data_IF_848461617696
#
_entry.id   IF_848461617696
#
_cell.length_a   1.000
_cell.length_b   1.000
_cell.length_c   1.000
_cell.angle_alpha   90.00
_cell.angle_beta   90.00
_cell.angle_gamma   90.00
#
_symmetry.space_group_name_H-M   'P 1'
#
loop_
_entity.id
_entity.type
_entity.pdbx_description
1 polymer ?
#
# COMPACT_ATOMS: atom_id res chain seq x y z
N UNK A 1 14.40 -5.90 -16.12
CA UNK A 1 14.92 -4.03 -15.78
C UNK A 1 13.54 -3.55 -15.04
N UNK A 2 13.43 -3.14 -13.67
CA UNK A 2 12.52 -2.43 -13.20
C UNK A 2 12.42 -1.39 -13.69
N UNK A 3 10.81 -0.72 -13.67
CA UNK A 3 10.80 0.50 -14.42
C UNK A 3 11.20 1.85 -13.22
N UNK A 4 12.04 2.83 -13.52
CA UNK A 4 12.50 3.89 -12.77
C UNK A 4 11.47 4.59 -12.11
N UNK A 5 11.96 5.20 -11.36
CA UNK A 5 10.94 5.94 -10.62
C UNK A 5 10.34 7.74 -11.43
N UNK A 6 11.42 8.02 -11.91
CA UNK A 6 10.78 8.78 -13.12
C UNK A 6 9.47 8.21 -13.57
N UNK A 7 9.33 7.04 -14.54
CA UNK A 7 8.80 6.53 -15.35
C UNK A 7 7.44 6.08 -14.15
N UNK A 8 7.45 6.03 -13.08
CA UNK A 8 6.26 6.13 -12.72
C UNK A 8 5.53 7.18 -12.71
N UNK A 9 6.64 8.11 -11.99
CA UNK A 9 5.86 9.29 -11.99
C UNK A 9 5.03 10.11 -12.58
N UNK A 10 5.75 9.69 -14.22
CA UNK A 10 5.66 9.81 -15.62
C UNK A 10 4.15 9.67 -15.36
N UNK A 11 3.87 8.61 -15.35
CA UNK A 11 2.61 7.27 -15.73
C UNK A 11 1.77 8.02 -14.51
N UNK A 12 1.91 8.24 -13.32
CA UNK A 12 0.89 9.24 -12.53
C UNK A 12 0.31 10.05 -13.05
N UNK A 13 1.38 11.25 -13.17
CA UNK A 13 0.93 12.27 -14.27
C UNK A 13 0.39 12.60 -15.36
N UNK A 14 0.58 11.13 -16.07
CA UNK A 14 -0.35 10.96 -17.03
C UNK A 14 -1.48 10.65 -16.79
N UNK A 15 -1.62 9.99 -15.90
CA UNK A 15 -2.93 9.31 -15.42
C UNK A 15 -3.58 10.37 -14.39
N UNK A 16 -3.19 11.26 -13.89
CA UNK A 16 -3.88 11.94 -13.17
C UNK A 16 -4.73 12.99 -13.99
N UNK A 17 -4.23 13.55 -14.76
CA UNK A 17 -4.23 14.47 -16.42
C UNK A 17 -5.61 13.79 -17.08
N UNK A 18 -5.55 12.92 -17.44
CA UNK A 18 -6.76 11.49 -18.34
C UNK A 18 -7.70 11.57 -17.71
N UNK A 19 -7.50 11.72 -16.02
CA UNK A 19 -8.54 11.54 -14.98
C UNK A 19 -9.32 13.15 -14.62
N UNK A 20 -8.37 14.25 -14.89
CA UNK A 20 -9.19 15.44 -14.92
C UNK A 20 -9.87 15.44 -16.36
N UNK A 21 -9.93 15.32 -16.97
CA UNK A 21 -10.21 15.29 -18.65
C UNK A 21 -11.68 14.15 -18.25
N UNK A 22 -11.84 13.67 -17.76
CA UNK A 22 -12.66 12.52 -17.40
C UNK A 22 -12.79 11.63 -16.33
N UNK A 23 -13.53 12.12 -15.41
CA UNK A 23 -14.08 11.88 -13.83
C UNK A 23 -14.51 10.62 -13.25
N UNK A 24 -14.16 9.42 -14.16
CA UNK A 24 -14.91 8.19 -14.44
C UNK A 24 -14.17 7.65 -13.12
N UNK A 25 -14.63 7.56 -11.81
CA UNK A 25 -13.67 6.69 -10.56
C UNK A 25 -14.21 5.61 -11.11
N UNK A 26 -14.08 5.00 -12.04
CA UNK A 26 -13.92 3.63 -11.77
C UNK A 26 -13.47 2.71 -11.59
N UNK A 27 -13.14 1.97 -10.08
CA UNK A 27 -11.47 1.28 -9.86
C UNK A 27 -11.86 0.08 -11.20
N UNK A 28 -10.16 0.40 -11.83
CA UNK A 28 -10.11 -0.28 -13.24
C UNK A 28 -9.57 -1.41 -12.84
N UNK A 29 -11.02 -2.89 -13.38
CA UNK A 29 -10.56 -3.79 -13.41
C UNK A 29 -9.15 -4.31 -13.75
N UNK A 30 -8.97 -4.79 -12.82
CA UNK A 30 -7.09 -5.90 -13.06
C UNK A 30 -7.54 -6.61 -13.77
N UNK A 31 -6.56 -7.19 -14.59
CA UNK A 31 -6.73 -8.70 -15.02
C UNK A 31 -5.81 -9.51 -14.17
N UNK A 32 -5.26 -9.63 -13.02
CA UNK A 32 -4.90 -10.02 -12.19
C UNK A 32 -5.77 -10.21 -10.58
N UNK A 33 -5.39 -11.32 -10.20
CA UNK A 33 -6.08 -12.04 -9.21
C UNK A 33 -4.88 -11.72 -7.82
N UNK A 34 -5.39 -10.67 -7.04
CA UNK A 34 -4.43 -10.08 -5.99
C UNK A 34 -5.04 -10.53 -4.68
N UNK A 35 -4.29 -11.24 -4.27
CA UNK A 35 -4.35 -11.37 -2.74
C UNK A 35 -3.52 -10.38 -1.53
N UNK A 36 -4.00 -9.79 -0.75
CA UNK A 36 -3.39 -9.54 0.09
C UNK A 36 -3.18 -10.07 1.69
N UNK A 37 -1.96 -10.55 2.35
CA UNK A 37 -1.36 -11.15 3.29
C UNK A 37 -1.24 -10.07 4.30
N UNK A 38 -2.36 -9.74 5.44
CA UNK A 38 -2.05 -8.45 6.62
C UNK A 38 -1.14 -8.93 7.92
N UNK A 39 -1.10 -8.56 8.70
CA UNK A 39 -0.67 -8.94 9.95
C UNK A 39 0.50 -8.29 10.69
N UNK A 40 0.86 -8.95 11.93
CA UNK A 40 1.85 -8.16 12.54
C UNK A 40 2.95 -8.42 12.42
N UNK A 41 4.06 -7.60 12.77
CA UNK A 41 5.63 -7.94 12.20
C UNK A 41 6.09 -9.77 12.72
N UNK A 42 6.83 -10.05 12.01
CA UNK A 42 7.57 -11.69 12.91
C UNK A 42 6.57 -12.64 13.08
N UNK A 43 5.39 -12.63 12.51
CA UNK A 43 4.33 -13.66 12.39
C UNK A 43 4.53 -14.60 10.89
N UNK A 44 5.32 -14.64 10.30
CA UNK A 44 5.75 -15.18 9.07
C UNK A 44 4.86 -15.47 7.65
N UNK A 45 4.70 -13.69 7.80
CA UNK A 45 3.59 -13.32 6.82
C UNK A 45 4.80 -13.60 5.07
N UNK A 46 6.01 -13.50 5.21
CA UNK A 46 6.77 -13.45 4.22
C UNK A 46 6.98 -14.70 3.68
N UNK A 47 7.24 -15.92 4.64
CA UNK A 47 7.12 -16.75 4.37
C UNK A 47 6.16 -17.68 3.52
N UNK A 48 4.65 -17.10 4.51
CA UNK A 48 3.49 -17.67 3.71
C UNK A 48 3.45 -17.19 2.11
N UNK A 49 3.21 -15.47 2.00
CA UNK A 49 3.20 -14.71 0.42
C UNK A 49 4.17 -15.70 -0.13
N UNK A 50 5.28 -16.46 -0.44
CA UNK A 50 6.28 -16.81 -0.90
C UNK A 50 6.09 -17.88 -1.39
N UNK A 51 4.76 -18.88 -0.41
CA UNK A 51 4.78 -20.22 -0.71
C UNK A 51 3.46 -19.92 -1.54
N UNK A 52 2.58 -19.21 -0.82
CA UNK A 52 0.99 -19.07 -1.79
C UNK A 52 1.61 -18.41 -2.96
N UNK A 53 1.79 -17.66 -3.37
CA UNK A 53 2.44 -17.35 -4.68
C UNK A 53 2.79 -18.41 -5.76
N UNK A 54 4.37 -19.09 -5.21
CA UNK A 54 4.36 -20.04 -5.63
C UNK A 54 3.41 -21.74 -6.11
N UNK A 55 2.18 -21.49 -5.14
CA UNK A 55 1.33 -23.35 -4.95
C UNK A 55 0.24 -22.16 -6.13
N UNK A 56 0.24 -21.01 -5.86
CA UNK A 56 -0.58 -20.40 -7.34
C UNK A 56 -0.21 -20.76 -8.21
N UNK A 57 1.17 -20.63 -8.60
CA UNK A 57 1.35 -20.15 -9.81
C UNK A 57 1.72 -18.70 -10.22
N UNK A 58 1.30 -17.88 -9.12
CA UNK A 58 1.57 -16.48 -9.02
C UNK A 58 3.16 -15.92 -9.20
N UNK A 59 3.24 -14.80 -8.57
CA UNK A 59 3.97 -13.84 -8.25
C UNK A 59 4.10 -13.06 -7.22
N UNK A 60 4.87 -13.07 -6.03
CA UNK A 60 4.72 -12.42 -4.58
C UNK A 60 6.19 -11.15 -4.67
N UNK A 61 4.97 -10.82 -4.44
CA UNK A 61 5.32 -8.67 -3.90
C UNK A 61 4.81 -8.41 -2.73
N UNK A 62 5.68 -6.86 -2.24
CA UNK A 62 5.43 -6.16 -0.68
C UNK A 62 5.19 -4.78 -0.64
N UNK A 63 4.74 -4.43 0.05
CA UNK A 63 4.42 -2.64 0.38
C UNK A 63 5.46 -2.44 1.36
N UNK A 64 6.67 -1.77 0.93
CA UNK A 64 6.86 -0.92 -0.19
C UNK A 64 7.56 -1.31 -1.01
N UNK A 65 7.24 -1.82 -2.49
CA UNK A 65 8.20 -2.07 -3.34
C UNK A 65 9.22 -1.95 -3.32
N UNK A 66 10.14 -3.17 -3.95
CA UNK A 66 11.68 -3.34 -4.18
C UNK A 66 12.37 -1.74 -4.73
N UNK A 67 11.92 -1.24 -5.19
CA UNK A 67 11.95 -0.06 -6.05
C UNK A 67 12.61 1.21 -5.03
N UNK A 68 11.70 1.00 -3.55
CA UNK A 68 11.93 1.97 -2.58
C UNK A 68 12.57 1.31 -1.86
N UNK A 69 13.28 0.21 -1.98
CA UNK A 69 14.18 -0.09 -0.77
C UNK A 69 15.54 0.92 -0.49
N UNK A 70 16.04 1.41 -1.45
CA UNK A 70 17.10 1.86 -0.76
C UNK A 70 16.93 3.31 0.18
N UNK A 71 15.80 4.07 -0.24
CA UNK A 71 15.22 4.76 0.90
C UNK A 71 14.62 4.74 2.46
N UNK A 72 13.79 3.50 2.17
CA UNK A 72 12.89 2.96 2.75
C UNK A 72 13.45 2.87 4.49
N UNK A 73 14.76 2.85 5.02
CA UNK A 73 15.01 2.81 6.12
C UNK A 73 15.12 4.47 6.67
N UNK A 74 15.36 5.42 5.46
CA UNK A 74 15.55 7.13 5.80
C UNK A 74 13.78 7.42 6.40
N UNK A 75 13.20 6.64 5.94
CA UNK A 75 11.51 6.86 6.85
C UNK A 75 11.26 6.19 7.38
N UNK A 76 11.52 5.20 7.71
CA UNK A 76 11.35 4.10 8.44
C UNK A 76 11.81 4.90 10.20
N UNK A 77 13.65 5.27 9.92
CA UNK A 77 13.48 6.27 11.13
C UNK A 77 12.89 7.34 11.23
N UNK A 78 12.40 8.30 10.56
CA UNK A 78 11.74 9.58 10.77
C UNK A 78 10.11 9.42 11.57
N UNK A 79 9.43 8.12 11.19
CA UNK A 79 8.39 8.01 12.08
C UNK A 79 7.37 8.48 11.59
N UNK A 80 6.49 8.49 12.20
CA UNK A 80 5.12 9.99 11.82
C UNK A 80 4.57 9.88 10.60
N UNK A 81 3.76 11.07 10.95
CA UNK A 81 3.68 11.29 9.13
C UNK A 81 4.50 11.16 7.91
N UNK A 82 5.66 11.67 7.95
CA UNK A 82 6.71 11.28 6.98
C UNK A 82 6.60 9.79 7.01
N UNK A 83 6.95 8.92 7.61
CA UNK A 83 7.01 7.64 7.04
C UNK A 83 5.45 7.17 6.64
N UNK A 84 4.34 7.46 6.67
CA UNK A 84 3.29 7.31 6.38
C UNK A 84 2.78 7.81 5.09
N UNK A 85 3.41 8.90 4.20
CA UNK A 85 3.15 9.58 3.46
C UNK A 85 4.29 8.61 2.36
N UNK A 86 5.13 8.29 3.12
CA UNK A 86 6.16 7.38 1.72
C UNK A 86 5.40 5.93 1.92
N UNK A 87 5.18 5.37 2.50
CA UNK A 87 4.31 3.79 2.77
C UNK A 87 2.94 4.29 1.63
N UNK A 88 2.30 5.45 1.65
CA UNK A 88 1.17 5.92 1.16
C UNK A 88 1.28 5.89 -0.40
N UNK A 89 2.51 6.37 -0.52
CA UNK A 89 3.25 6.20 -2.21
C UNK A 89 3.55 5.53 -2.56
N UNK A 90 4.17 4.68 -1.18
CA UNK A 90 4.60 3.08 -1.65
C UNK A 90 3.67 2.10 -2.35
N UNK A 91 1.86 2.35 -1.37
CA UNK A 91 1.10 1.32 -2.05
C UNK A 91 0.28 1.90 -3.77
N UNK A 92 0.62 3.08 -4.19
CA UNK A 92 0.73 3.23 -5.59
C UNK A 92 1.90 2.88 -6.38
N UNK A 93 2.70 3.01 -6.27
CA UNK A 93 3.83 2.50 -6.56
C UNK A 93 3.86 0.94 -6.77
N UNK A 94 3.06 0.33 -6.35
CA UNK A 94 2.93 -1.46 -5.96
C UNK A 94 1.64 -1.33 -6.71
N UNK A 95 0.63 -1.33 -6.76
CA UNK A 95 -0.34 -1.05 -7.88
C UNK A 95 0.19 -0.74 -9.40
N UNK A 96 0.96 0.33 -9.25
CA UNK A 96 1.68 0.59 -11.17
C UNK A 96 2.63 -0.74 -11.66
N UNK A 97 3.24 -1.46 -10.45
CA UNK A 97 4.18 -2.70 -10.85
C UNK A 97 3.47 -3.69 -11.22
N UNK A 98 1.66 -3.52 -10.78
CA UNK A 98 1.12 -5.24 -10.42
C UNK A 98 0.37 -4.73 -11.81
N UNK A 99 -0.36 -3.69 -12.12
CA UNK A 99 -0.78 -3.21 -13.68
C UNK A 99 0.06 -3.58 -14.77
N UNK A 100 1.40 -2.99 -14.40
CA UNK A 100 2.17 -3.55 -15.65
C UNK A 100 2.88 -4.93 -15.42
N UNK A 101 2.48 -5.91 -14.54
CA UNK A 101 3.28 -7.12 -14.65
C UNK A 101 1.80 -8.02 -15.45
N UNK A 102 2.41 -8.86 -16.28
CA UNK A 102 1.24 -9.87 -16.72
C UNK A 102 1.33 -11.18 -16.33
N UNK A 103 1.47 -11.12 -14.89
CA UNK A 103 0.73 -12.38 -14.06
C UNK A 103 -1.04 -12.40 -13.86
N UNK A 104 -1.44 -13.45 -13.81
CA UNK A 104 -2.88 -13.58 -13.44
C UNK A 104 -2.76 -13.77 -11.77
N UNK A 105 -2.24 -14.01 -11.28
CA UNK A 105 -2.18 -13.99 -9.59
C UNK A 105 -0.89 -13.01 -8.95
N UNK A 106 -1.31 -12.51 -7.95
CA UNK A 106 -0.52 -11.64 -7.40
C UNK A 106 -0.82 -11.75 -5.53
N UNK A 107 0.62 -12.28 -5.27
CA UNK A 107 0.33 -12.61 -3.57
C UNK A 107 1.50 -11.51 -2.88
N UNK A 108 0.48 -10.03 -2.22
CA UNK A 108 1.10 -9.48 -1.57
C UNK A 108 1.51 -8.94 -0.22
N UNK A 109 2.37 -9.34 0.28
CA UNK A 109 3.10 -9.13 1.79
C UNK A 109 2.85 -7.14 2.37
N UNK A 110 1.40 -6.83 2.71
CA UNK A 110 1.39 -5.99 3.40
C UNK A 110 0.82 -4.73 2.20
N UNK A 111 -0.29 -3.92 2.46
CA UNK A 111 -0.48 -3.17 1.51
C UNK A 111 -1.46 -1.42 2.01
N UNK A 112 -2.47 -1.79 1.68
CA UNK A 112 -3.19 0.16 2.09
C UNK A 112 -3.78 -0.39 3.78
N UNK A 113 -4.13 -1.55 4.20
CA UNK A 113 -4.85 -1.61 5.12
C UNK A 113 -3.62 -1.88 6.23
N UNK A 114 -2.16 -2.03 6.24
CA UNK A 114 -0.70 -1.80 6.99
C UNK A 114 -1.00 -0.24 6.94
N UNK A 115 -1.03 0.08 6.22
CA UNK A 115 -0.40 1.79 6.06
C UNK A 115 -1.79 2.27 6.92
N UNK A 116 -2.28 1.84 7.07
CA UNK A 116 -4.11 3.08 7.90
C UNK A 116 -3.78 2.15 9.40
N UNK A 117 -3.96 1.24 9.44
CA UNK A 117 -3.50 0.52 11.10
C UNK A 117 -2.55 0.93 11.65
N UNK A 118 -1.40 1.28 10.65
CA UNK A 118 -0.07 1.73 11.92
C UNK A 118 -0.01 3.41 11.57
N UNK A 119 -0.80 4.24 11.10
CA UNK A 119 -1.14 5.34 10.97
C UNK A 119 -2.10 5.93 11.97
N UNK A 120 -3.38 4.80 12.55
CA UNK A 120 -4.40 5.33 13.53
C UNK A 120 -3.46 4.70 14.55
N UNK A 121 -2.72 4.06 14.88
CA UNK A 121 -1.92 3.67 16.11
C UNK A 121 -0.62 4.43 16.83
N UNK A 122 -0.39 5.12 15.47
CA UNK A 122 0.68 6.74 15.92
C UNK A 122 -0.37 7.25 15.87
N UNK A 123 -1.17 8.12 15.63
CA UNK A 123 -2.28 9.07 16.26
C UNK A 123 -2.67 8.94 17.87
N UNK A 124 -2.89 7.61 17.66
CA UNK A 124 -3.31 7.39 19.28
C UNK A 124 -2.47 7.17 20.00
N UNK A 125 -0.97 6.54 19.74
CA UNK A 125 0.35 6.31 20.81
C UNK A 125 0.95 7.29 21.41
N UNK A 126 0.59 8.51 21.08
CA UNK A 126 1.92 10.01 21.63
C UNK A 126 1.20 10.40 22.64
N UNK A 127 1.49 9.23 23.98
CA UNK A 127 0.99 10.04 25.34
C UNK A 127 1.99 11.20 25.73
N UNK A 128 3.33 11.71 24.59
CA UNK A 128 4.05 12.61 25.14
C UNK A 128 4.15 13.83 24.39
N UNK A 129 3.01 14.81 23.83
CA UNK A 129 3.19 15.58 23.81
C UNK A 129 1.83 16.44 23.60
N UNK A 130 2.19 17.11 24.58
CA UNK A 130 0.50 18.08 25.12
C UNK A 130 -0.39 18.46 24.41
N UNK A 131 -1.08 17.49 23.18
CA UNK A 131 -1.82 18.18 22.34
C UNK A 131 -2.24 16.98 21.60
N UNK A 132 -1.73 15.90 21.44
CA UNK A 132 -1.83 14.98 20.74
C UNK A 132 -3.11 14.30 20.97
N UNK A 133 -4.47 14.47 20.17
CA UNK A 133 -5.53 14.04 20.33
C UNK A 133 -5.95 12.71 21.31
N UNK A 134 -6.55 12.65 22.69
CA UNK A 134 -6.73 11.33 23.53
C UNK A 134 -8.11 10.54 23.07
N UNK A 135 -8.13 10.74 21.19
CA UNK A 135 -9.37 10.05 20.85
C UNK A 135 -8.95 8.27 20.87
N UNK A 136 -9.89 8.03 21.72
CA UNK A 136 -9.98 6.08 21.15
C UNK A 136 -10.05 5.79 19.41
N UNK A 137 -9.68 4.49 19.32
CA UNK A 137 -10.07 4.19 17.70
C UNK A 137 -11.51 4.34 17.78
N UNK A 138 -12.20 4.64 18.58
CA UNK A 138 -13.79 4.62 18.53
C UNK A 138 -14.69 5.92 18.60
N UNK A 139 -13.60 6.78 18.71
CA UNK A 139 -13.28 8.19 18.50
C UNK A 139 -13.06 8.93 16.79
N UNK A 140 -12.74 7.96 16.46
CA UNK A 140 -11.98 8.73 15.09
C UNK A 140 -13.48 7.85 13.61
N UNK A 141 -13.58 8.86 12.84
CA UNK A 141 -14.33 9.25 12.12
C UNK A 141 -14.15 7.87 10.54
N UNK A 142 -15.29 7.22 10.17
CA UNK A 142 -15.11 5.61 9.34
C UNK A 142 -14.66 6.04 8.28
N UNK A 143 -14.06 7.51 7.88
CA UNK A 143 -13.47 7.92 6.28
C UNK A 143 -11.80 7.43 6.55
N UNK A 144 -11.55 7.78 8.24
CA UNK A 144 -10.03 7.14 8.52
C UNK A 144 -9.88 5.57 7.61
N UNK A 145 -10.59 4.67 7.72
CA UNK A 145 -10.25 3.00 7.79
C UNK A 145 -10.84 2.67 6.27
N UNK A 146 -11.34 3.76 5.64
CA UNK A 146 -11.87 3.34 3.78
C UNK A 146 -10.45 3.52 3.46
N UNK A 147 -10.83 2.32 2.68
CA UNK A 147 -9.88 2.26 0.90
C UNK A 147 -9.74 3.18 -0.10
N UNK A 148 -9.07 4.13 -0.37
CA UNK A 148 -8.56 5.35 -0.98
C UNK A 148 -9.87 4.69 -2.29
N UNK A 149 -10.00 5.41 -2.93
CA UNK A 149 -11.11 5.21 -4.33
C UNK A 149 -10.38 4.73 -5.49
N UNK A 150 -9.06 5.65 -5.24
CA UNK A 150 -8.16 5.40 -6.62
C UNK A 150 -6.91 4.41 -6.58
N UNK A 151 -7.50 3.52 -5.42
CA UNK A 151 -6.28 2.40 -5.29
C UNK A 151 -7.15 1.42 -5.59
N UNK A 152 -6.29 0.43 -6.19
CA UNK A 152 -7.01 -0.76 -6.40
C UNK A 152 -7.49 -1.92 -5.35
N UNK A 153 -8.45 -1.94 -5.06
CA UNK A 153 -8.73 -2.59 -3.99
C UNK A 153 -8.26 -4.54 -4.14
N UNK A 154 -7.49 -4.98 -3.30
CA UNK A 154 -7.47 -6.60 -3.61
C UNK A 154 -8.76 -7.44 -3.92
N UNK A 155 -8.83 -8.40 -4.40
CA UNK A 155 -9.78 -9.46 -4.89
C UNK A 155 -10.01 -10.26 -3.61
N UNK A 156 -8.86 -10.66 -2.38
CA UNK A 156 -8.68 -11.53 -1.24
C UNK A 156 -7.65 -10.49 -0.28
N UNK A 157 -8.01 -10.54 0.76
CA UNK A 157 -7.55 -9.77 2.33
C UNK A 157 -7.34 -11.15 3.39
N UNK A 158 -5.82 -11.42 3.49
CA UNK A 158 -6.02 -12.30 4.93
C UNK A 158 -4.90 -11.89 6.17
#
# INVERSE_FOLDING_TARGET
ESPSLSDFFQRMYRRDINNLDNPVHHQQRHNCFVIVVEGLDGTGKTTLVKRLAKELGGIDTKSPPASLGTVRDMFDQRGGAVARAFYTVGNYMLQDEILNHKTNIVVVDRWYASTCAYSVATACGKENTTTAGQESVDGLGEAIFRWPDDLMCPDLLL
#
